data_IF_426504411321
#
_entry.id   IF_426504411321
#
_cell.length_a   1.000
_cell.length_b   1.000
_cell.length_c   1.000
_cell.angle_alpha   90.00
_cell.angle_beta   90.00
_cell.angle_gamma   90.00
#
_symmetry.space_group_name_H-M   'P 1'
#
loop_
_entity.id
_entity.type
_entity.pdbx_description
1 polymer ?
#
# COMPACT_ATOMS: atom_id res chain seq x y z
N UNK A 1 28.49 -6.50 -6.69
CA UNK A 1 27.69 -5.80 -5.25
C UNK A 1 26.17 -5.12 -5.97
N UNK A 2 25.37 -5.98 -5.26
CA UNK A 2 23.98 -5.59 -5.59
C UNK A 2 23.78 -3.84 -4.42
N UNK A 3 23.27 -3.18 -5.36
CA UNK A 3 23.19 -1.39 -5.33
C UNK A 3 22.15 -1.22 -4.15
N UNK A 4 21.85 -0.84 -3.35
CA UNK A 4 20.67 -0.41 -2.16
C UNK A 4 20.32 0.91 -2.36
N UNK A 5 19.19 0.72 -2.64
CA UNK A 5 18.54 2.19 -2.77
C UNK A 5 17.42 2.25 -1.52
N UNK A 6 17.20 3.46 -1.34
CA UNK A 6 16.06 4.01 -0.26
C UNK A 6 15.51 4.98 -1.52
N UNK A 7 14.50 4.23 -1.35
CA UNK A 7 12.96 5.45 -1.46
C UNK A 7 12.66 6.19 -0.83
N UNK A 8 12.74 7.31 -0.57
CA UNK A 8 12.13 8.57 0.18
C UNK A 8 10.73 8.96 -0.60
N UNK A 9 9.72 8.27 -0.98
CA UNK A 9 9.05 8.66 -1.91
C UNK A 9 7.77 7.47 -1.28
N UNK A 10 6.53 7.47 -1.04
CA UNK A 10 5.60 6.51 -1.16
C UNK A 10 5.56 5.72 -2.15
N UNK A 11 5.98 4.22 -1.76
CA UNK A 11 5.88 3.07 -2.69
C UNK A 11 4.61 2.66 -3.09
N UNK A 12 4.48 3.12 -4.74
CA UNK A 12 3.46 2.56 -5.33
C UNK A 12 3.52 0.98 -5.57
N UNK A 13 2.20 0.28 -5.06
CA UNK A 13 2.63 -1.62 -5.16
C UNK A 13 1.31 -2.20 -5.07
N UNK A 14 1.12 -3.16 -5.55
CA UNK A 14 0.15 -4.41 -5.67
C UNK A 14 0.34 -4.87 -4.15
N UNK A 15 -1.02 -5.26 -3.47
CA UNK A 15 -0.65 -5.40 -1.99
C UNK A 15 -0.45 -6.98 -2.30
N UNK A 16 -0.49 -7.56 -3.16
CA UNK A 16 0.17 -8.91 -2.89
C UNK A 16 1.62 -8.76 -3.03
N UNK A 17 2.25 -8.01 -3.57
CA UNK A 17 3.86 -7.89 -3.62
C UNK A 17 4.76 -7.46 -2.17
N UNK A 18 3.65 -6.42 -1.80
CA UNK A 18 4.19 -6.46 0.02
C UNK A 18 4.35 -7.89 0.83
N UNK A 19 3.71 -8.70 0.35
CA UNK A 19 3.86 -9.95 1.33
C UNK A 19 5.28 -10.62 1.19
N UNK A 20 5.70 -9.95 -0.10
CA UNK A 20 7.72 -10.85 -0.25
C UNK A 20 7.99 -9.58 0.33
N UNK A 21 7.69 -8.32 1.10
CA UNK A 21 8.92 -6.96 1.87
C UNK A 21 9.63 -7.64 3.01
N UNK A 22 10.73 -7.71 3.27
CA UNK A 22 11.47 -8.09 4.24
C UNK A 22 11.58 -7.01 5.32
N UNK A 23 11.67 -7.11 6.84
CA UNK A 23 11.59 -5.90 7.85
C UNK A 23 13.17 -6.03 8.14
N UNK A 24 14.05 -4.76 7.23
CA UNK A 24 15.35 -4.64 7.96
C UNK A 24 15.45 -4.24 9.21
N UNK A 25 14.91 -3.51 9.76
CA UNK A 25 14.86 -2.86 11.43
C UNK A 25 13.98 -3.06 11.69
N UNK A 26 13.70 -3.79 13.58
CA UNK A 26 12.47 -3.89 14.19
C UNK A 26 12.30 -2.01 14.44
N UNK A 27 13.49 -1.78 14.54
CA UNK A 27 12.68 -0.13 15.36
C UNK A 27 12.67 0.98 14.91
N UNK A 28 12.67 0.88 13.55
CA UNK A 28 12.51 2.31 12.58
C UNK A 28 11.10 1.59 11.23
N UNK A 29 10.62 0.51 11.51
CA UNK A 29 9.43 0.07 10.32
C UNK A 29 10.09 0.56 8.75
N UNK A 30 11.26 -0.43 8.58
CA UNK A 30 12.09 -0.36 7.49
C UNK A 30 11.49 -1.50 6.45
N UNK A 31 11.75 -1.41 5.88
CA UNK A 31 10.95 -2.49 4.93
C UNK A 31 12.11 -2.82 3.08
N UNK A 32 12.68 -3.64 3.54
CA UNK A 32 12.87 -3.99 1.42
C UNK A 32 12.05 -5.05 0.80
N UNK A 33 12.07 -4.76 0.12
CA UNK A 33 11.65 -5.56 -1.69
C UNK A 33 12.87 -5.94 -2.76
N UNK A 34 12.60 -6.68 -3.07
CA UNK A 34 13.54 -7.32 -4.10
C UNK A 34 13.39 -7.20 -5.33
N UNK A 35 13.64 -6.36 -6.38
CA UNK A 35 13.24 -5.99 -7.87
C UNK A 35 14.09 -6.26 -8.33
N UNK A 36 13.64 -6.85 -9.78
CA UNK A 36 15.03 -7.44 -10.58
C UNK A 36 16.15 -7.25 -10.20
N UNK A 37 16.77 -8.53 -9.22
CA UNK A 37 18.01 -8.52 -8.36
C UNK A 37 18.37 -7.22 -8.03
N UNK A 38 17.72 -6.12 -7.54
CA UNK A 38 18.00 -4.92 -6.77
C UNK A 38 17.27 -4.74 -5.49
N UNK A 39 17.93 -4.20 -4.15
CA UNK A 39 16.76 -4.26 -2.92
C UNK A 39 16.89 -2.86 -3.03
N UNK A 40 15.48 -2.82 -2.87
CA UNK A 40 14.88 -1.21 -2.45
C UNK A 40 14.16 -1.35 -0.76
N UNK A 41 14.70 -0.39 0.04
CA UNK A 41 13.92 -0.07 1.04
C UNK A 41 13.27 1.01 1.15
N UNK A 42 12.18 0.64 1.84
CA UNK A 42 11.01 1.81 1.84
C UNK A 42 10.51 1.88 3.23
N UNK A 43 9.25 2.56 3.87
CA UNK A 43 8.61 2.28 5.02
C UNK A 43 7.30 2.78 4.50
N UNK A 44 7.12 3.64 3.84
CA UNK A 44 5.46 4.16 3.20
C UNK A 44 5.30 3.69 1.79
N UNK A 45 3.75 3.14 1.47
CA UNK A 45 3.08 2.72 1.39
C UNK A 45 2.29 3.86 0.47
N UNK A 46 1.81 3.20 -0.95
CA UNK A 46 0.52 4.22 -1.79
C UNK A 46 0.12 2.83 -2.43
N UNK A 47 -1.44 2.80 -1.76
CA UNK A 47 -2.32 1.82 -2.29
C UNK A 47 -3.59 2.26 -2.92
N UNK A 48 -3.96 1.25 -3.67
CA UNK A 48 -5.68 1.22 -4.04
C UNK A 48 -6.21 0.16 -4.45
N UNK A 49 -7.60 0.15 -3.97
CA UNK A 49 -8.50 -1.08 -3.55
C UNK A 49 -9.87 -0.85 -3.17
N UNK A 50 -10.70 -1.59 -3.37
CA UNK A 50 -11.75 -1.78 -3.37
C UNK A 50 -12.01 -1.65 -1.65
N UNK A 51 -12.57 -1.14 -0.95
CA UNK A 51 -13.07 -1.22 0.51
C UNK A 51 -13.98 -2.20 0.47
N UNK A 52 -13.67 -3.14 1.68
CA UNK A 52 -14.41 -4.71 1.51
C UNK A 52 -15.00 -4.29 2.59
N UNK A 53 -14.38 -3.95 3.88
CA UNK A 53 -14.98 -3.56 5.11
C UNK A 53 -14.41 -2.51 6.01
N UNK A 54 -15.22 -2.01 6.57
CA UNK A 54 -15.60 -0.76 7.97
C UNK A 54 -15.38 -0.99 8.77
N UNK A 55 -14.96 -0.99 10.03
CA UNK A 55 -14.97 -1.16 11.22
C UNK A 55 -14.83 0.21 12.32
N UNK A 56 -15.70 1.25 12.08
CA UNK A 56 -15.75 2.57 12.60
C UNK A 56 -14.82 2.59 14.61
N UNK A 57 -15.65 1.41 15.12
CA UNK A 57 -15.02 1.13 16.52
C UNK A 57 -13.59 0.91 16.79
N UNK A 58 -13.05 0.27 15.89
CA UNK A 58 -11.49 -0.34 15.74
C UNK A 58 -10.96 1.18 15.37
N UNK A 59 -11.42 1.92 14.57
CA UNK A 59 -10.96 2.77 13.63
C UNK A 59 -9.82 2.20 12.95
N UNK A 60 -10.56 1.28 11.88
CA UNK A 60 -10.20 0.63 10.51
C UNK A 60 -11.01 0.00 9.40
N UNK A 61 -10.11 0.13 8.31
CA UNK A 61 -10.81 -0.42 7.41
C UNK A 61 -10.13 -1.37 6.23
N UNK A 62 -10.55 -2.36 5.63
CA UNK A 62 -9.73 -2.97 4.76
C UNK A 62 -10.21 -3.20 3.70
N UNK A 63 -9.26 -2.91 2.51
CA UNK A 63 -8.96 -2.43 1.49
C UNK A 63 -8.74 -3.90 0.34
N UNK A 64 -9.20 -4.50 -0.69
CA UNK A 64 -9.02 -5.58 -1.54
C UNK A 64 -8.03 -4.75 -3.05
N UNK A 65 -7.14 -5.15 -3.58
CA UNK A 65 -6.39 -5.06 -4.76
C UNK A 65 -6.90 -6.66 -4.85
N UNK A 66 -6.95 -6.69 -6.62
CA UNK A 66 -6.58 -7.98 -7.58
C UNK A 66 -5.69 -9.42 -6.75
N UNK A 67 -4.71 -8.59 -6.02
CA UNK A 67 -3.26 -9.63 -5.34
C UNK A 67 -3.84 -9.47 -4.26
N UNK A 68 -4.22 -9.09 -2.87
CA UNK A 68 -4.59 -8.94 -2.05
C UNK A 68 -5.07 -8.21 -1.33
N UNK A 69 -5.26 -8.16 0.10
CA UNK A 69 -5.74 -7.48 1.19
C UNK A 69 -5.32 -6.63 1.83
N UNK A 70 -5.54 -5.56 2.39
CA UNK A 70 -4.27 -4.54 3.32
C UNK A 70 -5.79 -4.15 4.88
N UNK A 71 -5.34 -4.33 5.56
CA UNK A 71 -5.68 -3.83 6.87
C UNK A 71 -5.07 -2.34 6.81
N UNK A 72 -6.30 -1.26 7.20
CA UNK A 72 -5.71 0.42 7.23
C UNK A 72 -6.19 0.40 8.65
N UNK A 73 -4.80 0.82 9.08
CA UNK A 73 -5.35 1.20 10.80
C UNK A 73 -5.45 2.27 10.97
N UNK A 74 -5.91 3.59 12.24
CA UNK A 74 -5.89 4.78 12.49
C UNK A 74 -6.57 5.81 10.94
N UNK A 75 -7.24 5.00 10.41
CA UNK A 75 -8.27 5.88 9.61
C UNK A 75 -8.86 7.04 10.24
N UNK A 76 -9.30 7.41 11.14
CA UNK A 76 -10.08 8.54 11.68
C UNK A 76 -8.79 9.70 11.16
N UNK A 77 -7.84 9.75 11.16
CA UNK A 77 -6.48 10.63 11.15
C UNK A 77 -6.84 11.69 9.82
N UNK A 78 -6.98 10.10 9.13
CA UNK A 78 -7.37 10.77 7.26
C UNK A 78 -8.44 11.51 7.06
N UNK A 79 -8.21 12.55 6.43
CA UNK A 79 -9.40 13.07 5.42
C UNK A 79 -10.20 12.29 4.42
N UNK A 80 -11.87 12.28 4.77
CA UNK A 80 -12.31 11.51 3.86
C UNK A 80 -12.73 10.21 4.31
N UNK A 81 -12.08 9.79 5.23
CA UNK A 81 -12.26 8.24 5.93
C UNK A 81 -13.56 7.84 6.61
N UNK A 82 -14.31 8.50 7.05
CA UNK A 82 -15.80 8.02 7.13
C UNK A 82 -17.07 8.41 6.53
N UNK A 83 -16.58 9.64 4.93
CA UNK A 83 -17.30 9.28 4.10
C UNK A 83 -17.54 8.00 3.13
N UNK A 84 -16.18 8.01 3.45
CA UNK A 84 -16.18 6.31 2.44
C UNK A 84 -17.29 4.92 3.25
N UNK A 85 -17.81 4.09 2.14
CA UNK A 85 -18.75 3.31 2.20
C UNK A 85 -18.31 1.77 1.37
N UNK A 86 -18.37 0.72 2.51
CA UNK A 86 -17.81 -0.75 1.94
C UNK A 86 -18.65 -0.35 0.51
N UNK A 87 -17.53 -1.14 -1.34
CA UNK A 87 -17.98 -1.03 -2.40
C UNK A 87 -16.90 0.23 -2.60
N UNK A 88 -16.71 0.89 -2.33
CA UNK A 88 -16.12 1.79 -2.77
C UNK A 88 -14.67 1.92 -3.18
N UNK A 89 -14.21 2.35 -4.10
CA UNK A 89 -12.62 2.24 -4.54
C UNK A 89 -12.04 3.20 -3.78
N UNK A 90 -10.88 2.92 -3.26
CA UNK A 90 -9.87 3.75 -2.62
C UNK A 90 -8.68 3.73 -2.81
N UNK A 91 -8.01 4.89 -2.85
CA UNK A 91 -6.99 5.79 -2.81
C UNK A 91 -6.17 5.58 -1.20
N UNK A 92 -5.33 5.16 -0.39
CA UNK A 92 -4.51 5.31 0.53
C UNK A 92 -2.87 5.45 0.28
N UNK A 93 -2.48 5.99 1.70
CA UNK A 93 -1.58 6.30 1.76
C UNK A 93 -0.66 6.32 3.47
N UNK A 94 -0.14 5.23 3.55
CA UNK A 94 0.38 4.83 4.94
C UNK A 94 1.64 4.45 5.03
N UNK A 95 2.23 4.28 6.68
CA UNK A 95 3.52 3.44 6.63
C UNK A 95 2.99 1.98 6.90
N UNK A 96 3.83 1.32 6.44
CA UNK A 96 3.85 -0.14 6.14
C UNK A 96 4.49 -0.41 7.74
N UNK A 97 3.21 -1.36 8.50
CA UNK A 97 3.74 -1.77 9.60
C UNK A 97 3.96 -3.45 10.34
N UNK A 98 2.60 -4.29 8.94
CA UNK A 98 3.06 -5.47 9.49
C UNK A 98 3.05 -6.32 7.59
N UNK A 99 4.00 -6.59 6.94
CA UNK A 99 3.77 -8.21 5.90
C UNK A 99 3.36 -8.87 6.30
N UNK A 100 3.28 -9.69 7.42
CA UNK A 100 3.25 -10.94 7.90
C UNK A 100 2.49 -12.32 7.05
N UNK A 101 3.11 -13.41 6.58
CA UNK A 101 2.54 -14.36 5.44
C UNK A 101 0.66 -14.66 5.71
N UNK A 102 0.67 -15.00 6.96
CA UNK A 102 -0.33 -15.26 7.29
C UNK A 102 -1.60 -15.05 7.08
N UNK A 103 -1.97 -13.38 6.98
CA UNK A 103 -3.26 -12.84 6.36
C UNK A 103 -3.57 -11.37 6.01
N UNK A 104 -2.74 -10.30 6.62
CA UNK A 104 -2.94 -9.12 5.54
C UNK A 104 -1.80 -8.29 6.38
N UNK A 105 -1.70 -8.09 4.91
CA UNK A 105 -0.59 -6.31 5.31
C UNK A 105 -1.64 -5.45 5.97
N UNK A 106 -0.66 -4.75 7.29
CA UNK A 106 -1.06 -3.62 7.79
C UNK A 106 -0.59 -2.37 7.98
N UNK A 107 -1.44 -1.26 7.51
CA UNK A 107 -0.91 -0.29 7.02
C UNK A 107 -1.18 1.30 8.24
N UNK A 108 -0.32 1.85 8.43
CA UNK A 108 -0.67 3.18 9.51
C UNK A 108 -1.11 4.40 8.69
N UNK A 109 -2.71 4.34 8.51
CA UNK A 109 -2.94 5.39 7.57
C UNK A 109 -2.46 6.62 7.87
N UNK A 110 -2.54 7.63 6.88
CA UNK A 110 -2.20 9.32 6.82
C UNK A 110 -3.17 9.62 5.88
N UNK A 111 -3.76 9.13 4.58
CA UNK A 111 -4.41 9.68 3.88
C UNK A 111 -5.21 8.64 2.99
N UNK A 112 -6.99 9.18 3.43
CA UNK A 112 -7.70 8.52 2.05
C UNK A 112 -8.57 9.19 1.10
N UNK A 113 -8.10 8.78 0.14
CA UNK A 113 -9.22 9.14 -1.12
C UNK A 113 -10.06 8.64 -1.38
N UNK A 114 -11.73 8.68 -1.36
CA UNK A 114 -12.57 8.22 -2.13
C UNK A 114 -12.93 8.41 -3.35
N UNK A 115 -13.13 7.28 -4.38
CA UNK A 115 -13.21 7.39 -5.89
C UNK A 115 -14.80 6.59 -5.90
N UNK A 116 -15.84 7.78 -5.45
CA UNK A 116 -17.23 7.36 -5.74
C UNK A 116 -18.14 6.42 -7.02
N UNK A 117 -17.15 6.36 -7.91
CA UNK A 117 -17.88 6.16 -9.41
C UNK A 117 -17.01 5.11 -9.81
N UNK A 118 -16.88 4.15 -11.07
CA UNK A 118 -16.04 3.28 -11.71
C UNK A 118 -15.38 4.42 -12.28
N UNK A 119 -14.06 4.69 -11.26
CA UNK A 119 -13.19 5.88 -11.77
C UNK A 119 -12.11 5.14 -12.51
N UNK A 120 -11.57 5.91 -13.94
CA UNK A 120 -10.40 5.71 -14.74
C UNK A 120 -9.28 5.09 -13.89
N UNK A 121 -9.55 5.69 -12.39
CA UNK A 121 -8.51 5.25 -11.38
C UNK A 121 -8.23 3.49 -11.59
N UNK A 122 -9.51 2.86 -11.34
CA UNK A 122 -9.13 1.61 -10.67
C UNK A 122 -8.91 0.95 -11.92
N UNK A 123 -9.13 1.44 -13.29
CA UNK A 123 -8.54 0.59 -14.58
C UNK A 123 -6.71 0.76 -15.00
N UNK A 124 -6.72 2.60 -14.61
CA UNK A 124 -5.34 3.15 -14.40
C UNK A 124 -4.14 2.32 -13.52
N UNK A 125 -5.00 1.77 -12.12
CA UNK A 125 -3.93 1.74 -11.18
C UNK A 125 -2.38 0.77 -11.43
N UNK A 126 -3.37 -0.50 -11.92
CA UNK A 126 -2.13 -1.88 -12.45
C UNK A 126 -1.09 -1.13 -13.81
N UNK A 127 -1.96 -0.42 -14.51
CA UNK A 127 -0.67 0.37 -15.24
C UNK A 127 0.38 1.21 -14.40
N UNK A 128 0.20 2.34 -14.04
CA UNK A 128 0.71 2.99 -12.87
C UNK A 128 1.91 2.04 -12.35
N UNK A 129 1.26 0.83 -11.58
CA UNK A 129 2.12 0.32 -10.55
C UNK A 129 3.60 -0.92 -11.67
N UNK A 130 3.26 -0.98 -12.50
CA UNK A 130 3.92 -1.58 -13.54
C UNK A 130 5.02 -0.60 -13.98
N UNK A 131 4.10 0.72 -14.88
CA UNK A 131 5.24 1.58 -15.04
C UNK A 131 6.21 2.32 -14.12
N UNK A 132 6.18 2.63 -12.82
CA UNK A 132 7.00 2.61 -11.94
C UNK A 132 7.46 1.84 -11.68
N UNK A 133 7.38 0.39 -11.49
CA UNK A 133 7.90 -0.50 -11.37
C UNK A 133 9.24 -0.42 -12.48
N UNK A 134 8.77 -0.70 -12.96
CA UNK A 134 9.81 -0.89 -14.62
C UNK A 134 10.40 0.34 -14.95
N UNK A 135 10.26 1.48 -14.77
CA UNK A 135 10.89 3.16 -14.47
C UNK A 135 11.84 3.40 -13.41
N UNK A 136 11.49 3.19 -11.98
CA UNK A 136 12.33 3.40 -10.72
C UNK A 136 12.84 2.64 -10.55
N UNK A 137 11.99 1.21 -10.46
CA UNK A 137 12.63 -0.17 -9.67
C UNK A 137 13.25 -0.96 -10.16
N UNK A 138 12.89 -1.00 -11.27
CA UNK A 138 14.63 -1.73 -12.10
C UNK A 138 15.49 -0.93 -12.64
N UNK A 139 15.16 0.14 -12.57
CA UNK A 139 16.32 1.21 -13.26
C UNK A 139 17.53 1.57 -12.01
N UNK A 140 16.64 2.57 -11.14
CA UNK A 140 17.33 2.86 -9.44
C UNK A 140 17.60 1.55 -8.56
#
# INVERSE_FOLDING_TARGET
MAGQFIDTFWRKSFIGDLRRARKISENENQWSLMYDGKTHQFQYVWLQGLCIKIDKNADLMIIEDATGQAELQKCSRAVDAWSTNEGDYLMTAGKLLNTNSSDRIIVDTYKIQCFKTLSKQEINWPFEVVDISQRVYHYY
#
